data_IF_094230227657
#
_entry.id   IF_094230227657
#
_cell.length_a   1.000
_cell.length_b   1.000
_cell.length_c   1.000
_cell.angle_alpha   90.00
_cell.angle_beta   90.00
_cell.angle_gamma   90.00
#
_symmetry.space_group_name_H-M   'P 1'
#
loop_
_entity.id
_entity.type
_entity.pdbx_description
1 polymer ?
#
# COMPACT_ATOMS: atom_id res chain seq x y z
N UNK A 1 -29.27 70.57 -8.27
CA UNK A 1 -28.25 71.22 -6.81
C UNK A 1 -27.20 71.54 -6.90
N UNK A 2 -26.53 72.47 -6.63
CA UNK A 2 -25.19 73.35 -6.50
C UNK A 2 -24.77 72.45 -5.87
N UNK A 3 -22.90 72.01 -6.61
CA UNK A 3 -22.42 71.91 -5.38
C UNK A 3 -21.17 73.44 -5.05
N UNK A 4 -21.51 73.44 -4.12
CA UNK A 4 -20.64 74.79 -3.31
C UNK A 4 -19.39 74.47 -3.34
N UNK A 5 -18.55 74.84 -3.76
CA UNK A 5 -16.83 74.76 -3.83
C UNK A 5 -16.44 74.86 -2.56
N UNK A 6 -15.89 73.63 -2.12
CA UNK A 6 -15.25 73.98 -0.69
C UNK A 6 -14.19 74.91 -0.82
N UNK A 7 -13.77 75.40 0.00
CA UNK A 7 -12.63 76.41 0.18
C UNK A 7 -11.46 75.27 0.28
N UNK A 8 -10.61 75.77 -0.44
CA UNK A 8 -9.15 75.33 -0.68
C UNK A 8 -8.19 75.27 0.25
N UNK A 9 -8.76 75.51 1.64
CA UNK A 9 -7.30 75.80 2.15
C UNK A 9 -5.76 75.13 2.07
N UNK A 10 -5.03 76.30 2.05
CA UNK A 10 -3.69 75.81 1.87
C UNK A 10 -3.15 75.14 2.88
N UNK A 11 -3.06 73.78 2.44
CA UNK A 11 -2.71 72.68 3.85
C UNK A 11 -1.05 73.30 3.85
N UNK A 12 -0.38 74.14 4.75
CA UNK A 12 0.75 74.08 4.94
C UNK A 12 1.65 72.59 4.85
N UNK A 13 2.80 71.98 4.35
CA UNK A 13 3.37 70.74 4.41
C UNK A 13 3.81 70.62 5.55
N UNK A 14 3.14 69.10 5.90
CA UNK A 14 3.45 69.16 7.15
C UNK A 14 4.85 69.18 8.03
N UNK A 15 4.90 69.75 9.18
CA UNK A 15 6.27 70.46 10.00
C UNK A 15 7.06 69.26 10.29
N UNK A 16 7.38 67.82 9.71
CA UNK A 16 8.10 66.68 10.04
C UNK A 16 8.77 67.25 11.21
N UNK A 17 9.36 66.90 11.91
CA UNK A 17 10.52 66.89 13.00
C UNK A 17 11.66 65.82 12.40
N UNK A 18 13.07 66.29 12.75
CA UNK A 18 14.24 65.37 12.66
C UNK A 18 13.40 63.84 12.66
N UNK A 19 13.47 64.11 14.10
CA UNK A 19 12.88 62.50 14.62
C UNK A 19 12.10 61.71 13.58
N UNK A 20 11.01 61.98 13.75
CA UNK A 20 9.70 61.90 12.71
C UNK A 20 10.45 61.48 11.31
N UNK A 21 11.03 62.05 10.82
CA UNK A 21 11.43 61.77 9.16
C UNK A 21 12.67 60.40 9.62
N UNK A 22 13.40 60.31 10.80
CA UNK A 22 14.02 59.25 11.36
C UNK A 22 13.30 57.59 11.41
N UNK A 23 12.62 58.53 12.36
CA UNK A 23 11.48 56.97 12.05
C UNK A 23 11.18 56.61 11.18
N UNK A 24 10.49 57.50 10.46
CA UNK A 24 10.08 57.13 8.69
C UNK A 24 10.63 56.12 8.03
N UNK A 25 12.12 56.74 7.92
CA UNK A 25 13.28 56.09 7.14
C UNK A 25 13.87 54.89 7.69
N UNK A 26 13.84 54.69 9.03
CA UNK A 26 13.74 53.20 9.60
C UNK A 26 12.76 52.37 9.42
N UNK A 27 11.14 52.60 9.50
CA UNK A 27 10.43 51.59 9.15
C UNK A 27 10.32 51.64 7.67
N UNK A 28 10.49 52.41 6.91
CA UNK A 28 10.75 52.05 4.98
C UNK A 28 11.54 51.06 4.99
N UNK A 29 12.89 51.24 5.47
CA UNK A 29 14.37 50.78 5.33
C UNK A 29 13.80 49.22 6.12
N UNK A 30 12.74 49.12 6.94
CA UNK A 30 13.01 47.15 7.76
C UNK A 30 12.17 46.74 7.03
N UNK A 31 10.52 47.78 6.22
CA UNK A 31 9.68 47.15 4.97
C UNK A 31 10.58 46.80 3.82
N UNK A 32 11.05 46.89 3.28
CA UNK A 32 12.37 46.65 2.42
C UNK A 32 12.90 45.49 2.26
N UNK A 33 13.70 45.52 3.34
CA UNK A 33 14.42 44.48 4.32
C UNK A 33 13.89 43.30 4.60
N UNK A 34 12.78 43.18 5.11
CA UNK A 34 11.79 42.42 5.09
C UNK A 34 11.08 41.49 4.04
N UNK A 35 11.02 42.38 3.48
CA UNK A 35 9.94 42.28 1.83
C UNK A 35 10.95 41.16 1.23
N UNK A 36 12.45 41.59 0.85
CA UNK A 36 13.52 41.38 0.23
C UNK A 36 13.61 39.86 1.07
N UNK A 37 13.41 39.64 2.08
CA UNK A 37 13.96 38.94 3.02
C UNK A 37 13.12 37.29 2.96
N UNK A 38 11.54 38.19 2.83
CA UNK A 38 10.52 36.69 2.27
C UNK A 38 10.33 36.87 1.15
N UNK A 39 11.24 37.31 0.03
CA UNK A 39 10.66 36.97 -1.16
C UNK A 39 9.71 37.50 -1.83
N UNK A 40 9.31 38.13 -1.72
CA UNK A 40 7.88 38.78 -2.07
C UNK A 40 7.97 39.84 -3.40
N UNK A 41 7.48 39.00 -4.47
CA UNK A 41 7.02 39.99 -5.75
C UNK A 41 5.66 40.63 -5.72
N UNK A 42 5.26 41.94 -5.95
CA UNK A 42 4.10 42.39 -6.02
C UNK A 42 2.96 41.65 -5.88
N UNK A 43 3.05 39.92 -6.63
CA UNK A 43 2.07 38.78 -6.54
C UNK A 43 2.35 37.73 -5.26
N UNK A 44 3.14 37.81 -4.45
CA UNK A 44 3.51 36.94 -3.72
C UNK A 44 2.52 36.87 -2.56
N UNK A 45 2.78 35.80 -1.83
CA UNK A 45 1.74 35.30 -0.76
C UNK A 45 1.35 36.25 0.55
N UNK A 46 -0.27 36.60 0.23
CA UNK A 46 -0.90 38.13 1.03
C UNK A 46 -0.53 37.72 2.65
N UNK A 47 -0.25 36.70 3.02
CA UNK A 47 -0.26 36.82 4.42
C UNK A 47 1.22 37.20 4.81
N UNK A 48 2.09 36.89 4.58
CA UNK A 48 3.83 37.26 4.83
C UNK A 48 3.68 39.13 4.85
N UNK A 49 3.00 39.33 3.66
CA UNK A 49 3.13 40.92 3.68
C UNK A 49 1.95 41.78 4.63
N UNK A 50 0.54 40.47 4.84
CA UNK A 50 0.22 41.30 5.76
C UNK A 50 0.75 41.63 7.64
N UNK A 51 1.07 40.36 7.52
CA UNK A 51 2.77 40.15 8.63
C UNK A 51 3.30 41.93 8.92
N UNK A 52 3.80 41.62 7.78
CA UNK A 52 4.82 42.80 8.07
C UNK A 52 4.49 44.46 7.90
N UNK A 53 3.33 44.75 6.89
CA UNK A 53 2.28 45.62 7.36
C UNK A 53 2.11 45.50 8.46
N UNK A 54 0.94 44.84 9.51
CA UNK A 54 0.85 44.95 10.58
C UNK A 54 1.60 45.44 11.67
N UNK A 55 3.29 44.62 11.48
CA UNK A 55 3.63 44.89 12.88
C UNK A 55 4.73 46.48 12.52
N UNK A 56 5.04 47.10 11.48
CA UNK A 56 5.34 48.80 11.06
C UNK A 56 3.88 49.40 11.63
N UNK A 57 2.61 48.81 11.59
CA UNK A 57 1.51 50.00 12.32
C UNK A 57 1.40 50.06 13.27
N UNK A 58 1.94 48.37 13.91
CA UNK A 58 2.13 48.68 15.73
C UNK A 58 2.82 49.59 16.10
N UNK A 59 4.25 49.52 15.27
CA UNK A 59 4.95 50.17 15.93
C UNK A 59 4.90 52.05 15.18
N UNK A 60 3.77 52.27 14.67
CA UNK A 60 3.56 53.74 14.15
C UNK A 60 2.44 54.12 15.30
N UNK A 61 1.78 53.00 15.61
CA UNK A 61 1.01 53.38 16.69
C UNK A 61 1.64 53.57 18.29
N UNK A 62 2.37 52.90 18.64
CA UNK A 62 3.83 52.90 19.62
C UNK A 62 3.68 54.28 19.44
N UNK A 63 4.47 54.88 18.39
CA UNK A 63 5.50 55.66 17.95
C UNK A 63 4.52 57.34 18.19
N UNK A 64 3.33 57.15 17.75
CA UNK A 64 1.99 58.57 17.51
C UNK A 64 1.13 58.09 18.79
N UNK A 65 1.81 58.67 20.15
CA UNK A 65 0.60 58.72 21.64
C UNK A 65 -0.37 59.70 21.44
N UNK A 66 -0.25 61.02 20.54
CA UNK A 66 -1.77 61.81 20.69
C UNK A 66 -2.80 61.06 19.88
N UNK A 67 -2.08 59.97 18.64
CA UNK A 67 -3.89 59.60 18.19
C UNK A 67 -3.65 57.90 18.64
N UNK A 68 -3.02 57.68 19.08
CA UNK A 68 -2.66 56.31 19.80
C UNK A 68 -4.36 55.39 20.16
N UNK A 69 -5.35 56.27 20.77
CA UNK A 69 -6.54 55.66 21.05
C UNK A 69 -7.53 55.22 19.65
N UNK A 70 -7.08 55.97 18.49
CA UNK A 70 -7.74 56.49 17.39
C UNK A 70 -7.30 55.07 16.52
N UNK A 71 -6.16 55.05 16.50
CA UNK A 71 -5.68 54.46 15.50
C UNK A 71 -5.57 52.51 15.85
N UNK A 72 -5.58 52.38 17.20
CA UNK A 72 -5.59 51.75 17.87
C UNK A 72 -7.34 50.90 17.40
N UNK A 73 -7.65 51.34 17.35
CA UNK A 73 -9.87 51.22 17.01
C UNK A 73 -9.81 50.86 15.53
N UNK A 74 -9.37 51.67 14.75
CA UNK A 74 -9.43 51.72 13.66
C UNK A 74 -8.74 50.36 13.13
N UNK A 75 -7.17 49.81 13.64
CA UNK A 75 -6.64 48.60 13.87
C UNK A 75 -7.94 47.60 14.24
N UNK A 76 -8.32 47.25 14.95
CA UNK A 76 -9.09 46.65 15.43
C UNK A 76 -10.62 46.38 14.64
N UNK A 77 -10.90 47.17 14.08
CA UNK A 77 -12.01 47.14 12.95
C UNK A 77 -11.37 46.49 11.48
N UNK A 78 -10.52 46.67 11.17
CA UNK A 78 -9.89 46.16 10.20
C UNK A 78 -9.63 44.87 10.65
N UNK A 79 -8.81 44.43 11.58
CA UNK A 79 -8.40 43.10 11.91
C UNK A 79 -9.39 41.87 11.73
N UNK A 80 -10.74 42.48 12.78
CA UNK A 80 -11.93 41.73 12.79
C UNK A 80 -12.52 42.06 11.28
N UNK A 81 -12.34 42.79 10.34
CA UNK A 81 -13.05 42.27 9.38
C UNK A 81 -11.99 41.72 8.60
N UNK A 82 -11.03 41.54 8.46
CA UNK A 82 -10.13 40.61 7.64
C UNK A 82 -9.77 39.08 8.14
N UNK A 83 -10.67 39.02 9.48
CA UNK A 83 -10.31 37.93 10.23
C UNK A 83 -11.76 37.13 9.70
N UNK A 84 -12.61 37.77 9.57
CA UNK A 84 -14.32 37.21 8.95
C UNK A 84 -14.64 36.55 7.57
N UNK A 85 -13.21 37.38 6.31
CA UNK A 85 -13.30 37.21 5.35
C UNK A 85 -12.22 35.91 5.56
N UNK A 86 -11.51 35.65 6.02
CA UNK A 86 -10.44 34.76 5.64
C UNK A 86 -11.09 33.59 6.66
N UNK A 87 -12.71 33.84 7.48
CA UNK A 87 -12.95 32.36 8.27
C UNK A 87 -13.79 32.06 7.32
N UNK A 88 -14.70 33.52 6.58
CA UNK A 88 -15.73 32.94 5.72
C UNK A 88 -14.76 32.36 4.11
N UNK A 89 -13.52 32.46 4.02
CA UNK A 89 -13.31 31.38 2.82
C UNK A 89 -13.15 30.42 3.00
N UNK A 90 -12.47 30.32 4.16
CA UNK A 90 -12.25 28.59 4.75
C UNK A 90 -13.65 28.22 4.85
N UNK A 91 -14.72 28.30 5.12
CA UNK A 91 -15.97 27.65 5.24
C UNK A 91 -16.32 27.35 4.26
N UNK A 92 -16.42 28.19 3.10
CA UNK A 92 -17.13 28.05 1.74
C UNK A 92 -16.14 27.37 0.87
N UNK A 93 -15.15 27.05 1.32
CA UNK A 93 -13.81 25.94 0.37
C UNK A 93 -14.29 24.59 1.38
N UNK A 94 -14.74 24.77 2.59
CA UNK A 94 -14.68 23.48 2.99
C UNK A 94 -15.98 22.37 2.57
N UNK A 95 -17.39 23.62 2.51
CA UNK A 95 -18.34 23.06 2.27
C UNK A 95 -18.74 22.75 0.77
N UNK A 96 -17.71 23.51 0.01
CA UNK A 96 -17.54 23.39 -1.81
C UNK A 96 -16.64 21.89 -1.77
N UNK A 97 -15.49 21.61 -1.04
CA UNK A 97 -15.06 20.31 -0.76
C UNK A 97 -16.21 19.09 -0.16
N UNK A 98 -16.89 19.64 0.69
CA UNK A 98 -17.64 18.37 1.03
C UNK A 98 -18.87 18.26 -0.29
N UNK A 99 -19.49 18.93 -0.58
CA UNK A 99 -20.25 19.41 -1.99
C UNK A 99 -19.82 17.91 -2.64
N UNK A 100 -19.18 18.63 -3.16
CA UNK A 100 -18.26 17.50 -4.06
C UNK A 100 -17.89 16.05 -3.99
N UNK A 101 -17.60 15.73 -2.72
CA UNK A 101 -17.66 14.56 -2.03
C UNK A 101 -19.17 13.75 -2.60
N UNK A 102 -20.23 14.88 -1.76
CA UNK A 102 -21.65 14.27 -1.55
C UNK A 102 -21.60 13.96 -2.92
N UNK A 103 -21.28 14.86 -4.17
CA UNK A 103 -21.87 14.53 -5.31
C UNK A 103 -21.65 13.46 -6.16
N UNK A 104 -20.28 13.18 -5.85
CA UNK A 104 -19.67 11.67 -6.12
C UNK A 104 -19.83 10.73 -5.94
N UNK A 105 -20.29 10.52 -4.65
CA UNK A 105 -20.66 9.24 -3.74
C UNK A 105 -21.60 8.31 -4.73
N UNK A 106 -23.03 8.98 -5.02
CA UNK A 106 -24.00 8.14 -5.47
C UNK A 106 -23.07 7.54 -6.96
N UNK A 107 -22.13 8.31 -7.78
CA UNK A 107 -21.73 7.25 -9.06
C UNK A 107 -21.14 6.19 -8.20
N UNK A 108 -20.10 6.41 -7.42
CA UNK A 108 -19.38 5.18 -6.48
C UNK A 108 -20.46 4.03 -6.16
N UNK A 109 -21.23 4.67 -5.80
CA UNK A 109 -22.44 3.39 -4.78
C UNK A 109 -23.24 3.17 -6.11
N UNK A 110 -23.26 3.57 -7.27
CA UNK A 110 -23.64 2.67 -8.26
C UNK A 110 -22.67 1.74 -9.06
N UNK A 111 -21.48 2.10 -8.93
CA UNK A 111 -20.96 0.93 -9.57
C UNK A 111 -20.41 -0.49 -8.41
N UNK A 112 -20.32 0.04 -6.96
CA UNK A 112 -20.47 -0.96 -5.87
C UNK A 112 -22.13 -1.94 -5.95
N UNK A 113 -22.82 -1.38 -6.21
CA UNK A 113 -24.55 -2.05 -6.58
C UNK A 113 -23.69 -2.91 -7.70
N UNK A 114 -23.62 -2.19 -8.88
CA UNK A 114 -23.36 -3.16 -10.15
C UNK A 114 -22.59 -4.32 -10.07
N UNK A 115 -21.20 -4.09 -9.43
CA UNK A 115 -20.21 -5.07 -9.09
C UNK A 115 -20.90 -5.97 -8.48
N UNK A 116 -21.62 -6.41 -7.06
CA UNK A 116 -22.46 -7.02 -6.12
C UNK A 116 -23.32 -7.42 -7.03
N UNK A 117 -24.10 -7.11 -7.73
CA UNK A 117 -24.89 -8.11 -8.62
C UNK A 117 -24.21 -9.30 -9.45
N UNK A 118 -23.39 -8.89 -9.70
CA UNK A 118 -22.52 -9.42 -11.12
C UNK A 118 -21.61 -10.85 -10.38
N UNK A 119 -21.03 -10.12 -8.71
CA UNK A 119 -21.06 -11.05 -8.18
C UNK A 119 -21.04 -12.37 -7.74
N UNK A 120 -22.43 -12.13 -7.12
CA UNK A 120 -23.74 -12.70 -7.12
C UNK A 120 -23.98 -13.87 -7.71
N UNK A 121 -24.13 -12.97 -9.03
CA UNK A 121 -24.76 -14.05 -10.68
C UNK A 121 -23.51 -15.66 -10.74
N UNK A 122 -22.18 -14.58 -10.78
CA UNK A 122 -21.06 -15.50 -11.20
C UNK A 122 -20.47 -16.86 -9.61
N UNK A 123 -21.21 -16.38 -8.89
CA UNK A 123 -21.12 -17.22 -7.10
C UNK A 123 -22.47 -18.43 -7.73
N UNK A 124 -23.43 -17.63 -7.79
CA UNK A 124 -24.67 -19.09 -8.52
C UNK A 124 -24.45 -19.95 -9.23
N UNK A 125 -23.52 -19.19 -10.69
CA UNK A 125 -23.12 -20.14 -11.09
C UNK A 125 -22.05 -21.29 -10.93
N UNK A 126 -20.95 -21.14 -9.94
CA UNK A 126 -19.92 -21.74 -9.02
C UNK A 126 -20.86 -22.66 -8.35
N UNK A 127 -21.76 -22.38 -7.71
CA UNK A 127 -22.70 -23.55 -6.42
C UNK A 127 -23.33 -24.81 -7.58
N UNK A 128 -23.94 -23.80 -8.67
CA UNK A 128 -24.29 -24.88 -9.57
C UNK A 128 -23.63 -26.02 -9.99
N UNK A 129 -22.18 -25.37 -10.50
CA UNK A 129 -21.40 -26.32 -11.09
C UNK A 129 -20.67 -27.44 -9.73
N UNK A 130 -20.53 -26.51 -8.96
CA UNK A 130 -20.24 -27.46 -7.71
C UNK A 130 -21.06 -28.52 -7.09
N UNK A 131 -22.48 -27.92 -6.85
CA UNK A 131 -23.15 -29.02 -6.72
C UNK A 131 -23.50 -30.14 -8.31
N UNK A 132 -23.35 -30.19 -9.16
CA UNK A 132 -23.11 -31.03 -10.72
C UNK A 132 -21.73 -32.05 -10.17
N UNK A 133 -20.28 -31.49 -10.14
CA UNK A 133 -19.39 -32.20 -9.72
C UNK A 133 -19.59 -33.05 -8.85
N UNK A 134 -20.21 -32.94 -7.28
CA UNK A 134 -20.42 -33.57 -6.41
C UNK A 134 -21.36 -34.57 -6.55
N UNK A 135 -22.54 -33.76 -7.48
CA UNK A 135 -23.22 -35.37 -7.64
C UNK A 135 -22.40 -36.42 -8.74
N UNK A 136 -21.23 -36.51 -9.46
CA UNK A 136 -20.74 -37.02 -10.49
C UNK A 136 -19.75 -37.65 -9.29
N UNK A 137 -18.98 -37.34 -8.41
CA UNK A 137 -18.37 -38.04 -7.59
C UNK A 137 -18.95 -38.61 -6.85
N UNK A 138 -20.45 -38.72 -6.31
CA UNK A 138 -20.92 -39.81 -5.50
C UNK A 138 -21.11 -40.96 -6.88
N UNK A 139 -21.85 -40.36 -7.73
CA UNK A 139 -22.27 -41.24 -8.81
C UNK A 139 -21.28 -42.66 -9.00
N UNK A 140 -19.53 -41.74 -8.80
CA UNK A 140 -18.49 -42.59 -9.35
C UNK A 140 -18.19 -43.59 -8.19
N UNK A 141 -18.45 -42.99 -6.91
CA UNK A 141 -18.38 -43.58 -5.47
C UNK A 141 -18.93 -44.84 -5.38
N UNK A 142 -20.80 -44.35 -5.85
CA UNK A 142 -21.32 -45.72 -5.92
C UNK A 142 -20.82 -47.06 -6.44
N UNK A 143 -20.28 -46.45 -8.21
CA UNK A 143 -20.04 -47.19 -8.89
C UNK A 143 -18.74 -47.96 -8.48
N UNK A 144 -18.04 -47.67 -7.87
CA UNK A 144 -16.77 -48.03 -7.72
C UNK A 144 -17.19 -49.13 -6.48
N UNK A 145 -18.02 -48.76 -5.52
CA UNK A 145 -18.47 -49.62 -4.15
C UNK A 145 -19.59 -50.84 -4.75
N UNK A 146 -20.00 -50.84 -5.94
CA UNK A 146 -20.43 -51.69 -6.30
C UNK A 146 -20.00 -52.59 -7.12
N UNK A 147 -18.87 -52.11 -7.69
CA UNK A 147 -17.55 -52.97 -8.52
C UNK A 147 -16.96 -53.69 -6.90
N UNK A 148 -17.12 -52.91 -6.38
CA UNK A 148 -15.88 -53.66 -5.03
C UNK A 148 -16.56 -54.87 -4.56
N UNK A 149 -18.15 -54.64 -4.30
CA UNK A 149 -18.57 -55.71 -3.87
C UNK A 149 -18.89 -57.18 -4.38
N UNK A 150 -18.97 -56.23 -6.16
CA UNK A 150 -18.68 -57.79 -7.40
C UNK A 150 -17.71 -58.46 -7.37
N UNK A 151 -16.42 -57.74 -7.26
CA UNK A 151 -14.80 -58.13 -7.18
C UNK A 151 -15.14 -59.26 -6.25
N UNK A 152 -15.73 -58.83 -4.66
CA UNK A 152 -15.39 -59.59 -3.50
C UNK A 152 -16.20 -61.39 -3.99
N UNK A 153 -17.49 -61.20 -4.67
CA UNK A 153 -18.42 -62.13 -5.10
C UNK A 153 -17.34 -63.28 -6.11
N UNK A 154 -16.59 -62.65 -6.99
CA UNK A 154 -15.44 -63.62 -7.93
C UNK A 154 -14.35 -64.14 -6.73
N UNK A 155 -13.68 -64.04 -6.25
CA UNK A 155 -13.03 -63.96 -5.15
C UNK A 155 -13.13 -65.21 -4.02
N UNK A 156 -14.30 -65.87 -3.92
CA UNK A 156 -14.50 -66.90 -3.11
C UNK A 156 -14.30 -68.11 -3.80
N UNK A 157 -12.89 -68.14 -3.80
CA UNK A 157 -12.13 -69.71 -4.50
C UNK A 157 -12.87 -70.49 -3.59
N UNK A 158 -13.99 -71.14 -3.80
CA UNK A 158 -14.58 -72.22 -3.43
C UNK A 158 -13.99 -72.98 -3.86
N UNK A 159 -12.71 -73.97 -3.04
CA UNK A 159 -11.87 -75.14 -3.25
C UNK A 159 -12.61 -76.39 -2.78
N UNK A 160 -13.66 -76.45 -4.27
CA UNK A 160 -14.40 -77.64 -4.59
C UNK A 160 -13.46 -78.84 -5.11
N UNK A 161 -12.47 -79.66 -4.63
CA UNK A 161 -11.56 -80.66 -4.80
C UNK A 161 -12.16 -81.52 -6.13
N UNK A 162 -13.31 -81.57 -6.98
CA UNK A 162 -13.91 -82.09 -7.75
C UNK A 162 -13.67 -81.17 -9.20
N UNK A 163 -13.35 -80.34 -9.15
CA UNK A 163 -13.23 -79.23 -10.60
C UNK A 163 -11.59 -79.21 -10.70
N UNK A 164 -11.43 -79.41 -12.21
CA UNK A 164 -10.01 -79.29 -12.69
C UNK A 164 -9.31 -77.88 -12.58
N UNK A 165 -8.09 -78.24 -12.38
CA UNK A 165 -7.03 -77.40 -12.49
C UNK A 165 -7.64 -76.36 -13.29
N UNK A 166 -7.39 -74.98 -13.32
CA UNK A 166 -7.70 -74.00 -13.82
C UNK A 166 -6.53 -73.83 -15.14
N UNK A 167 -6.99 -74.06 -16.48
CA UNK A 167 -6.30 -74.09 -17.54
C UNK A 167 -5.61 -75.88 -17.69
N UNK A 168 -6.14 -76.66 -17.22
CA UNK A 168 -5.74 -78.16 -17.30
C UNK A 168 -6.64 -78.47 -18.14
N UNK A 169 -7.06 -79.83 -18.64
CA UNK A 169 -7.75 -80.88 -18.83
C UNK A 169 -7.91 -81.62 -17.66
N UNK A 170 -9.23 -82.78 -17.36
CA UNK A 170 -8.96 -83.76 -16.47
C UNK A 170 -8.44 -84.58 -16.33
N UNK A 171 -7.92 -85.39 -17.69
CA UNK A 171 -6.79 -86.26 -18.39
C UNK A 171 -5.70 -85.69 -18.10
N UNK A 172 -5.16 -84.20 -17.74
CA UNK A 172 -3.69 -83.42 -17.56
C UNK A 172 -3.86 -83.75 -15.76
N UNK A 173 -4.92 -83.35 -15.35
CA UNK A 173 -4.71 -83.33 -13.95
C UNK A 173 -4.36 -84.20 -12.87
N UNK A 174 -4.63 -85.54 -14.15
CA UNK A 174 -4.67 -86.89 -13.01
C UNK A 174 -3.29 -87.46 -13.85
N UNK A 175 -2.38 -86.53 -14.45
CA UNK A 175 -0.84 -87.02 -14.92
C UNK A 175 -0.01 -86.16 -14.09
N UNK A 176 1.25 -87.02 -13.45
CA UNK A 176 2.36 -86.51 -12.82
C UNK A 176 3.06 -85.23 -13.33
N UNK A 177 3.16 -85.47 -14.81
CA UNK A 177 4.66 -85.20 -15.69
C UNK A 177 3.49 -83.65 -16.06
N UNK A 178 2.28 -83.80 -16.63
CA UNK A 178 1.41 -83.14 -16.92
C UNK A 178 1.49 -81.69 -15.75
N UNK A 179 0.68 -81.73 -14.54
CA UNK A 179 1.02 -81.47 -13.21
C UNK A 179 2.73 -81.34 -13.02
N UNK A 180 3.64 -81.42 -12.95
CA UNK A 180 4.38 -80.98 -12.82
C UNK A 180 5.55 -79.92 -13.29
N UNK A 181 4.98 -79.54 -14.90
CA UNK A 181 5.55 -78.94 -15.42
C UNK A 181 4.61 -77.49 -15.92
N UNK A 182 3.29 -77.94 -15.01
CA UNK A 182 2.15 -76.74 -14.97
C UNK A 182 2.47 -75.99 -13.56
N UNK A 183 3.51 -76.25 -12.35
CA UNK A 183 3.86 -76.39 -11.27
C UNK A 183 4.93 -75.33 -11.80
N UNK A 184 5.78 -75.66 -12.52
CA UNK A 184 6.99 -74.90 -13.15
C UNK A 184 6.72 -73.47 -13.86
N UNK A 185 5.22 -73.74 -14.68
CA UNK A 185 4.95 -72.89 -15.20
C UNK A 185 4.40 -71.53 -14.28
N UNK A 186 3.62 -71.90 -13.13
CA UNK A 186 3.02 -71.38 -12.27
C UNK A 186 4.33 -70.87 -11.52
N UNK A 187 4.96 -71.02 -11.42
CA UNK A 187 6.33 -70.61 -10.45
C UNK A 187 7.26 -69.82 -10.98
N UNK A 188 6.92 -69.99 -12.55
CA UNK A 188 7.76 -69.20 -13.40
C UNK A 188 7.25 -67.70 -13.75
N UNK A 189 5.44 -67.98 -13.84
CA UNK A 189 4.76 -66.87 -13.82
C UNK A 189 4.55 -66.12 -12.67
N UNK A 190 4.50 -66.87 -11.13
CA UNK A 190 4.78 -65.92 -10.29
C UNK A 190 5.85 -65.41 -9.90
N UNK A 191 6.96 -65.53 -10.47
CA UNK A 191 8.45 -64.32 -10.60
C UNK A 191 8.31 -63.47 -11.55
N UNK A 192 7.80 -63.49 -12.29
CA UNK A 192 7.42 -62.71 -13.68
C UNK A 192 7.08 -61.67 -12.68
N UNK A 193 5.33 -61.72 -12.34
CA UNK A 193 4.46 -61.08 -11.63
C UNK A 193 5.53 -60.52 -10.48
N UNK A 194 6.14 -61.12 -9.76
CA UNK A 194 6.85 -60.19 -8.32
C UNK A 194 7.65 -59.46 -9.15
N UNK A 195 8.61 -59.67 -10.22
CA UNK A 195 9.20 -58.60 -10.51
C UNK A 195 8.65 -57.56 -11.14
N UNK A 196 7.46 -57.94 -11.86
CA UNK A 196 6.51 -56.66 -12.60
C UNK A 196 6.62 -56.09 -11.92
N UNK A 197 5.82 -56.45 -10.43
CA UNK A 197 4.92 -55.71 -8.83
C UNK A 197 6.08 -55.21 -8.36
N UNK A 198 7.80 -55.44 -8.69
CA UNK A 198 8.36 -54.65 -8.10
C UNK A 198 9.19 -53.67 -8.80
N UNK A 199 9.14 -53.77 -10.08
CA UNK A 199 9.66 -52.40 -10.90
C UNK A 199 8.75 -51.77 -11.46
N UNK A 200 7.23 -51.85 -11.72
CA UNK A 200 6.35 -51.02 -12.00
C UNK A 200 5.07 -50.29 -10.70
N UNK A 201 5.27 -50.68 -9.42
CA UNK A 201 4.77 -50.45 -8.60
C UNK A 201 5.13 -49.80 -7.34
N UNK A 202 4.66 -48.79 -6.68
CA UNK A 202 5.56 -48.24 -5.64
C UNK A 202 4.34 -48.64 -4.46
N UNK A 203 4.46 -49.25 -2.97
CA UNK A 203 3.51 -49.16 -2.19
C UNK A 203 3.04 -48.03 -1.51
N UNK A 204 1.14 -47.98 -1.69
CA UNK A 204 0.52 -46.70 -1.52
C UNK A 204 1.64 -46.21 -0.14
N UNK A 205 1.36 -46.79 1.09
CA UNK A 205 2.03 -46.32 1.96
C UNK A 205 3.75 -45.58 1.92
N UNK A 206 4.42 -46.13 1.16
CA UNK A 206 5.98 -45.04 0.36
C UNK A 206 5.52 -43.82 0.27
N UNK A 207 4.03 -43.77 -0.97
CA UNK A 207 3.83 -42.58 -1.32
C UNK A 207 2.94 -40.99 -0.08
N UNK A 208 2.12 -41.98 1.11
CA UNK A 208 2.51 -40.88 2.01
C UNK A 208 3.34 -40.48 2.61
N UNK A 209 4.41 -41.57 3.05
CA UNK A 209 4.81 -41.19 3.56
C UNK A 209 6.11 -40.13 2.89
N UNK A 210 6.04 -39.89 1.71
CA UNK A 210 7.08 -38.87 0.79
C UNK A 210 6.32 -37.50 1.04
N UNK A 211 4.97 -37.66 1.08
CA UNK A 211 4.05 -36.35 0.94
C UNK A 211 4.02 -35.72 1.89
N UNK A 212 3.79 -36.47 3.12
CA UNK A 212 4.45 -35.95 4.58
C UNK A 212 5.71 -35.40 4.38
N UNK A 213 6.75 -36.07 4.69
CA UNK A 213 8.19 -35.23 4.25
C UNK A 213 8.48 -34.39 3.32
N UNK A 214 7.83 -34.24 2.64
CA UNK A 214 8.04 -33.00 1.33
C UNK A 214 7.04 -31.99 2.06
N UNK A 215 5.55 -32.33 2.41
CA UNK A 215 4.94 -30.77 3.16
C UNK A 215 5.97 -30.31 4.72
N UNK A 216 6.81 -31.27 5.37
CA UNK A 216 7.64 -30.93 6.48
C UNK A 216 8.80 -29.89 5.40
N UNK A 217 9.30 -30.33 4.45
CA UNK A 217 10.44 -29.74 4.11
C UNK A 217 10.22 -28.66 3.63
N UNK A 218 8.89 -28.24 2.63
CA UNK A 218 8.37 -26.76 2.58
C UNK A 218 8.29 -26.45 3.51
N UNK A 219 7.74 -26.65 4.39
CA UNK A 219 7.40 -25.42 6.01
C UNK A 219 8.81 -24.84 6.26
N UNK A 220 9.84 -25.57 6.59
CA UNK A 220 11.19 -25.09 6.72
C UNK A 220 12.00 -24.26 6.06
N UNK A 221 11.67 -24.89 4.68
CA UNK A 221 12.06 -23.78 3.95
C UNK A 221 11.08 -22.26 3.83
N UNK A 222 10.31 -21.96 3.90
CA UNK A 222 9.36 -20.83 3.81
C UNK A 222 9.80 -20.43 5.42
N UNK A 223 10.00 -20.89 6.70
CA UNK A 223 10.72 -20.44 7.98
C UNK A 223 11.67 -19.95 7.43
N UNK A 224 12.93 -20.24 6.57
CA UNK A 224 14.35 -19.97 6.02
C UNK A 224 13.97 -18.76 5.57
N UNK A 225 13.22 -19.00 4.50
CA UNK A 225 13.00 -17.79 3.78
C UNK A 225 12.71 -16.18 4.21
N UNK A 226 11.45 -16.64 4.89
CA UNK A 226 11.35 -15.30 6.14
C UNK A 226 12.47 -15.26 7.12
N UNK A 227 13.07 -15.59 7.56
CA UNK A 227 14.33 -15.50 8.57
C UNK A 227 15.22 -14.85 7.76
N UNK A 228 15.80 -15.07 6.56
CA UNK A 228 16.40 -14.95 5.51
C UNK A 228 15.76 -13.32 5.13
N UNK A 229 14.86 -12.77 4.85
CA UNK A 229 13.75 -11.50 4.16
C UNK A 229 14.37 -10.65 5.54
N UNK A 230 14.04 -11.35 6.30
CA UNK A 230 14.19 -10.36 8.00
C UNK A 230 15.55 -10.02 8.17
N UNK A 231 16.51 -11.16 8.24
CA UNK A 231 18.18 -10.83 8.11
C UNK A 231 18.74 -9.87 7.04
N UNK A 232 17.89 -10.18 5.69
CA UNK A 232 18.64 -8.90 4.44
C UNK A 232 17.55 -7.46 5.05
N UNK A 233 16.91 -7.29 5.49
CA UNK A 233 16.13 -6.19 6.16
C UNK A 233 17.17 -5.49 7.08
N UNK A 234 17.47 -5.94 7.80
CA UNK A 234 18.22 -5.60 9.07
C UNK A 234 19.80 -4.86 8.65
N UNK A 235 20.60 -5.98 7.83
CA UNK A 235 21.19 -5.81 6.96
C UNK A 235 21.50 -4.68 6.31
N UNK A 236 20.59 -4.12 5.08
CA UNK A 236 20.29 -3.32 4.30
C UNK A 236 20.34 -1.55 5.37
N UNK A 237 19.89 -2.02 6.69
CA UNK A 237 19.41 -0.97 7.08
C UNK A 237 20.66 -0.53 7.97
N UNK A 238 21.16 -1.40 8.56
CA UNK A 238 22.75 -1.42 8.93
C UNK A 238 23.28 -0.72 7.94
N UNK A 239 23.23 -1.26 7.01
CA UNK A 239 24.57 -0.32 5.99
C UNK A 239 24.14 0.86 5.49
N UNK A 240 23.01 0.97 5.62
CA UNK A 240 22.19 2.57 5.03
C UNK A 240 23.20 3.96 6.52
N UNK A 241 23.09 2.83 7.53
CA UNK A 241 23.35 3.60 9.14
C UNK A 241 25.26 4.00 9.19
N UNK A 242 25.76 2.48 8.35
CA UNK A 242 27.32 2.93 7.95
C UNK A 242 27.77 3.72 7.12
N UNK A 243 27.04 3.70 6.13
CA UNK A 243 26.89 5.12 4.95
C UNK A 243 27.21 6.72 5.38
N UNK A 244 25.80 6.58 6.07
CA UNK A 244 25.25 8.20 7.03
C UNK A 244 26.72 8.70 8.08
N UNK A 245 27.18 7.43 9.23
CA UNK A 245 28.21 7.37 9.97
C UNK A 245 29.63 7.83 8.83
N UNK A 246 30.06 7.14 8.00
CA UNK A 246 30.73 7.06 6.99
C UNK A 246 30.98 8.63 6.51
N UNK A 247 29.71 9.16 6.25
CA UNK A 247 29.86 10.27 5.59
C UNK A 247 30.14 11.33 6.64
N UNK A 248 29.25 11.17 7.33
CA UNK A 248 29.54 11.92 8.76
C UNK A 248 30.98 12.24 9.13
N UNK A 249 31.94 11.19 9.51
CA UNK A 249 33.03 11.18 9.86
C UNK A 249 34.35 11.69 8.70
N UNK A 250 33.67 11.74 7.30
CA UNK A 250 34.33 11.89 6.27
C UNK A 250 34.58 13.77 6.16
N UNK A 251 32.69 13.90 6.51
CA UNK A 251 32.66 15.69 6.48
C UNK A 251 33.17 17.11 7.54
N UNK A 252 34.04 16.12 8.33
CA UNK A 252 34.42 16.81 9.50
C UNK A 252 34.19 18.30 9.69
N UNK A 253 32.42 17.99 9.88
CA UNK A 253 32.03 19.74 10.57
C UNK A 253 31.07 19.27 11.83
N UNK A 254 31.78 19.65 13.05
CA UNK A 254 31.53 19.81 14.48
C UNK A 254 30.11 20.08 14.50
N UNK A 255 29.26 19.37 14.09
CA UNK A 255 27.24 19.60 13.89
C UNK A 255 27.00 18.20 14.51
N UNK A 256 26.34 18.88 15.78
CA UNK A 256 26.14 17.71 16.57
C UNK A 256 25.56 16.37 15.61
N UNK A 257 24.88 15.20 16.62
CA UNK A 257 24.58 14.15 15.87
C UNK A 257 23.07 14.30 15.63
N UNK A 258 22.66 15.33 16.15
CA UNK A 258 21.11 15.95 16.38
C UNK A 258 20.84 16.71 14.88
N UNK A 259 21.90 17.32 14.60
CA UNK A 259 21.73 18.36 13.12
C UNK A 259 22.35 17.53 11.79
N UNK A 260 22.70 15.95 12.23
CA UNK A 260 22.96 14.98 11.22
C UNK A 260 21.83 14.27 11.26
N UNK A 261 21.03 14.16 12.25
CA UNK A 261 19.41 13.51 11.99
C UNK A 261 18.67 14.01 11.73
N UNK A 262 18.32 15.32 11.80
CA UNK A 262 17.84 16.51 10.94
C UNK A 262 18.19 16.41 9.33
N UNK A 263 19.33 16.61 9.28
CA UNK A 263 19.96 16.53 7.63
C UNK A 263 19.53 15.03 7.12
N UNK A 264 19.84 14.24 7.75
CA UNK A 264 19.25 12.56 7.36
C UNK A 264 17.67 12.94 7.05
N UNK A 265 16.88 13.21 8.03
CA UNK A 265 15.46 13.50 7.75
C UNK A 265 15.31 14.44 6.74
N UNK A 266 16.27 15.71 6.24
CA UNK A 266 15.61 16.25 5.37
C UNK A 266 16.26 15.89 4.51
N UNK A 267 17.13 15.02 3.80
CA UNK A 267 17.93 14.38 3.00
C UNK A 267 16.27 13.38 2.19
N UNK A 268 15.83 13.93 1.30
CA UNK A 268 14.67 13.23 0.44
C UNK A 268 14.87 11.55 0.20
N UNK A 269 15.76 11.48 -0.03
CA UNK A 269 16.76 10.08 -0.65
C UNK A 269 16.44 8.92 0.60
N UNK A 270 16.18 9.89 2.02
CA UNK A 270 16.73 8.27 3.22
C UNK A 270 15.45 8.89 3.81
N UNK A 271 14.54 9.79 3.54
CA UNK A 271 12.72 9.50 3.68
C UNK A 271 12.25 8.52 2.95
N UNK A 272 12.40 8.59 1.44
CA UNK A 272 12.04 7.84 0.70
C UNK A 272 12.33 6.27 1.20
N UNK A 273 13.70 6.23 1.59
CA UNK A 273 13.84 4.97 2.10
C UNK A 273 13.66 4.47 2.67
N UNK A 274 13.11 5.27 4.27
CA UNK A 274 12.54 5.18 5.94
C UNK A 274 11.41 4.36 5.65
N UNK A 275 10.58 5.72 4.43
CA UNK A 275 9.37 5.27 5.09
C UNK A 275 8.22 3.94 3.97
N UNK A 276 9.61 3.83 2.77
CA UNK A 276 8.94 2.76 1.64
C UNK A 276 9.43 1.45 2.58
N UNK A 277 10.50 1.66 3.69
CA UNK A 277 10.60 0.46 4.72
C UNK A 277 9.72 -0.05 6.15
N UNK A 278 9.40 1.30 6.80
CA UNK A 278 8.73 1.03 7.84
C UNK A 278 7.29 0.48 7.48
N UNK A 279 6.56 0.08 6.48
CA UNK A 279 5.27 -0.27 5.93
C UNK A 279 4.21 0.43 6.60
N UNK A 280 4.73 1.79 6.82
CA UNK A 280 3.74 2.75 7.43
C UNK A 280 2.66 3.44 6.21
N UNK A 281 1.56 2.78 6.27
CA UNK A 281 0.72 2.69 4.88
C UNK A 281 0.23 4.38 5.01
N UNK A 282 0.35 5.27 6.09
CA UNK A 282 -0.23 6.54 6.34
C UNK A 282 0.98 7.93 5.38
N UNK A 283 1.88 7.21 5.87
CA UNK A 283 3.05 7.84 5.63
C UNK A 283 3.29 7.96 4.09
N UNK A 284 2.97 6.13 3.51
CA UNK A 284 3.64 6.34 2.00
C UNK A 284 2.96 6.63 1.35
N UNK A 285 1.67 7.07 1.66
CA UNK A 285 0.70 8.13 0.48
C UNK A 285 0.98 9.67 1.04
N UNK A 286 1.34 10.39 1.71
CA UNK A 286 1.83 11.49 2.23
C UNK A 286 2.98 11.55 1.51
N UNK A 287 3.97 11.26 1.54
CA UNK A 287 5.27 11.41 0.69
C UNK A 287 4.54 11.26 -0.90
N UNK A 288 3.83 10.12 -1.00
CA UNK A 288 3.09 9.94 -2.62
C UNK A 288 2.31 11.24 -3.21
N UNK A 289 1.30 12.20 -2.13
CA UNK A 289 1.10 12.97 -2.55
C UNK A 289 1.95 14.07 -2.84
N UNK A 290 2.95 14.10 -1.78
CA UNK A 290 3.46 15.17 -1.84
C UNK A 290 4.48 15.42 -2.84
N UNK A 291 5.19 14.55 -3.42
CA UNK A 291 5.63 13.98 -5.03
C UNK A 291 5.03 14.52 -5.76
N UNK A 292 3.75 14.12 -6.21
CA UNK A 292 3.14 14.69 -7.02
C UNK A 292 2.55 16.20 -7.49
N UNK A 293 2.48 16.41 -5.83
CA UNK A 293 2.04 17.96 -5.94
C UNK A 293 3.50 18.96 -6.00
N UNK A 294 4.83 18.53 -5.99
CA UNK A 294 6.01 19.01 -6.54
C UNK A 294 6.12 18.55 -8.05
N UNK A 295 5.42 17.60 -8.68
CA UNK A 295 5.22 17.60 -9.90
C UNK A 295 6.61 16.49 -10.20
N UNK A 296 6.74 16.11 -9.72
CA UNK A 296 8.41 14.96 -9.80
C UNK A 296 7.33 13.58 -10.15
N UNK A 297 6.78 13.28 -10.86
CA UNK A 297 6.25 11.95 -11.18
C UNK A 297 6.63 10.88 -11.81
N UNK A 298 7.99 10.90 -11.78
CA UNK A 298 9.07 9.77 -12.14
C UNK A 298 9.36 9.01 -10.49
N UNK A 299 9.44 10.12 -9.57
CA UNK A 299 10.06 9.26 -8.42
C UNK A 299 8.91 9.10 -7.53
N UNK A 300 7.61 9.80 -7.88
CA UNK A 300 5.91 9.29 -7.01
C UNK A 300 6.07 7.85 -8.05
N UNK A 301 6.17 7.28 -9.20
CA UNK A 301 5.77 6.14 -10.00
C UNK A 301 6.78 5.54 -9.49
N UNK A 302 8.17 5.28 -9.22
CA UNK A 302 8.80 4.40 -8.98
C UNK A 302 8.66 4.18 -6.83
N UNK A 303 8.28 4.83 -6.20
CA UNK A 303 7.73 5.15 -5.24
C UNK A 303 6.35 4.00 -5.14
N UNK A 304 5.56 4.31 -6.13
CA UNK A 304 4.13 3.66 -5.87
C UNK A 304 4.59 1.88 -6.50
N UNK A 305 5.33 1.83 -7.47
CA UNK A 305 5.54 0.73 -8.01
C UNK A 305 7.08 -0.51 -6.65
N UNK A 306 7.41 0.02 -5.78
CA UNK A 306 8.32 -0.20 -5.20
C UNK A 306 7.75 -0.30 -3.60
N UNK A 307 6.55 0.05 -3.58
CA UNK A 307 5.93 0.28 -2.32
C UNK A 307 5.22 -1.02 -1.40
N UNK A 308 5.78 -2.32 -0.47
CA UNK A 308 4.87 -3.32 -0.38
C UNK A 308 3.51 -3.16 -0.39
N UNK A 309 2.53 -2.58 0.31
CA UNK A 309 1.17 -2.12 -0.09
C UNK A 309 0.20 -2.23 -0.69
N UNK A 310 1.31 -2.13 -2.17
CA UNK A 310 0.24 -1.45 -3.42
C UNK A 310 -0.24 -0.59 -3.52
N UNK A 311 0.01 1.49 -3.38
CA UNK A 311 -0.31 1.83 -3.32
C UNK A 311 -1.31 2.41 -4.35
N UNK A 312 -1.40 1.73 -5.46
CA UNK A 312 -1.82 1.75 -6.89
C UNK A 312 -2.96 1.30 -6.99
N UNK A 313 -2.98 0.47 -6.14
CA UNK A 313 -4.53 -0.14 -5.89
C UNK A 313 -5.65 0.90 -5.75
N UNK A 314 -5.10 1.65 -4.87
CA UNK A 314 -5.95 3.10 -4.69
C UNK A 314 -6.26 3.63 -6.02
N UNK A 315 -7.76 3.81 -6.42
CA UNK A 315 -8.17 4.20 -7.80
C UNK A 315 -8.11 6.14 -7.67
N UNK A 316 -7.84 6.75 -6.48
CA UNK A 316 -7.81 7.82 -6.04
C UNK A 316 -6.00 8.03 -6.09
N UNK A 317 -5.13 6.90 -5.96
CA UNK A 317 -3.88 7.71 -5.93
C UNK A 317 -3.14 7.25 -7.50
N UNK A 318 -4.49 6.58 -8.20
CA UNK A 318 -4.02 5.71 -9.94
C UNK A 318 -4.31 6.90 -10.61
N UNK A 319 -5.16 7.94 -10.15
CA UNK A 319 -6.27 8.63 -10.80
C UNK A 319 -5.06 10.17 -10.43
N UNK A 320 -4.18 10.31 -9.99
CA UNK A 320 -3.25 11.23 -9.78
C UNK A 320 -1.55 11.50 -10.85
N UNK A 321 -1.88 9.93 -11.42
CA UNK A 321 -0.65 10.10 -13.10
C UNK A 321 -1.34 10.43 -14.21
N UNK A 322 -3.01 10.64 -14.22
CA UNK A 322 -3.50 11.09 -15.54
C UNK A 322 -3.63 12.43 -15.78
#
# INVERSE_FOLDING_TARGET
>A
MSVQEINKHAVLPPIISRSDKEFLESMQRYIITETERVGCNEEGPADEYYIIYRNVFDKVIEYVTAYKSILTSIKKEYDAFIETIKKSQRTAFYLHGKLKVLAAEPTALVYHRKRTIQLEAKMRVIENNSSKIQLQIDRMKQLRAAYDTNEVKYCTFSKDPSKPIPGMTLQESVNLDALTKYLKHLEAKYAEIKQVMLKKYVPAQRKVDLDEEMTVILKRRDLAENLNKELQFRHQRLQTILYALTSLVKSDKSSSFQDFAEQIQKSKDLHVVLSIFTGDRGIVEELFNELISLGEYEKAACLAANSPRRILQNIGTMNKFK
#
